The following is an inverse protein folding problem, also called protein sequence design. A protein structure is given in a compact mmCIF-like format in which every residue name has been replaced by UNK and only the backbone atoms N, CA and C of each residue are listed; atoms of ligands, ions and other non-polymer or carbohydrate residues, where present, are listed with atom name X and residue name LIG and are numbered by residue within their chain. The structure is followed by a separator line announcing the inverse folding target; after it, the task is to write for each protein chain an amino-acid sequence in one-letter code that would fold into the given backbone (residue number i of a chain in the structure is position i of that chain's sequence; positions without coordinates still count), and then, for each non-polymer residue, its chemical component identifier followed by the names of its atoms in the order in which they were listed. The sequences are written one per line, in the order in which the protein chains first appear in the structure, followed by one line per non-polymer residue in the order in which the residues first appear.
data_IF_727393171130
#
_entry.id   IF_727393171130
#
_cell.length_a   1.000
_cell.length_b   1.000
_cell.length_c   1.000
_cell.angle_alpha   90.00
_cell.angle_beta   90.00
_cell.angle_gamma   90.00
#
_symmetry.space_group_name_H-M   'P 1'
#
loop_
_entity.id
_entity.type
_entity.pdbx_description
1 polymer ?
#
# COMPACT_ATOMS: atom_id res chain seq x y z
N UNK A 1 -21.52 1.17 6.41
CA UNK A 1 -19.84 0.45 6.55
C UNK A 1 -18.75 0.91 5.24
N UNK A 2 -17.78 0.96 5.11
CA UNK A 2 -17.04 1.39 4.04
C UNK A 2 -17.04 -0.50 3.78
N UNK A 3 -16.92 -0.09 2.36
CA UNK A 3 -16.54 -2.09 1.72
C UNK A 3 -14.77 -1.85 1.21
N UNK A 4 -14.57 -2.97 1.48
CA UNK A 4 -13.68 -3.92 1.83
C UNK A 4 -13.40 -4.17 0.39
N UNK A 5 -12.00 -3.44 -0.69
CA UNK A 5 -11.55 -4.28 -1.61
C UNK A 5 -10.52 -5.67 -1.58
N UNK A 6 -10.53 -6.36 -2.34
CA UNK A 6 -9.70 -7.52 -2.24
C UNK A 6 -8.55 -7.27 -2.78
N UNK A 7 -8.05 -5.76 -3.21
CA UNK A 7 -7.14 -5.47 -4.11
C UNK A 7 -5.61 -5.32 -2.91
N UNK A 8 -5.12 -6.28 -2.91
CA UNK A 8 -3.84 -5.85 -1.44
C UNK A 8 -2.30 -4.98 -1.83
N UNK A 9 -3.14 -3.95 -1.94
CA UNK A 9 -1.76 -2.70 -1.58
C UNK A 9 -0.80 -2.69 -1.25
N UNK A 10 -0.65 -3.44 -0.14
CA UNK A 10 0.54 -3.93 0.84
C UNK A 10 1.71 -4.87 -0.37
N UNK A 11 1.03 -6.01 -1.03
CA UNK A 11 1.90 -6.83 -1.92
C UNK A 11 1.73 -6.31 -3.16
N UNK A 12 1.24 -5.35 -3.46
CA UNK A 12 1.76 -4.73 -4.64
C UNK A 12 2.85 -3.24 -5.11
N UNK A 13 2.85 -2.69 -3.46
CA UNK A 13 3.38 -2.06 -3.88
C UNK A 13 5.09 -2.74 -3.36
N UNK A 14 5.15 -3.73 -2.16
CA UNK A 14 5.77 -4.24 -2.15
C UNK A 14 6.79 -5.18 -3.72
N UNK A 15 6.17 -5.94 -4.46
CA UNK A 15 6.02 -5.90 -5.72
C UNK A 15 6.94 -4.69 -6.40
N UNK A 16 6.44 -3.82 -6.67
CA UNK A 16 6.60 -2.53 -7.09
C UNK A 16 7.93 -2.16 -7.11
N UNK A 17 8.10 -1.60 -5.48
CA UNK A 17 9.39 -1.42 -4.82
C UNK A 17 10.25 -2.05 -5.10
N UNK A 18 10.31 -3.50 -4.98
CA UNK A 18 11.34 -4.57 -5.37
C UNK A 18 12.08 -4.97 -6.93
N UNK A 19 11.30 -4.24 -8.06
CA UNK A 19 11.46 -4.73 -9.42
C UNK A 19 11.54 -3.43 -10.33
N UNK A 20 10.71 -2.19 -10.09
CA UNK A 20 10.07 -1.01 -10.77
C UNK A 20 11.56 -0.74 -11.73
N UNK A 21 12.62 -0.63 -10.87
CA UNK A 21 13.60 -0.01 -11.55
C UNK A 21 13.73 1.48 -12.09
N UNK A 22 12.95 1.55 -11.82
CA UNK A 22 12.73 3.44 -11.97
C UNK A 22 14.00 4.27 -12.36
N UNK A 23 14.66 4.71 -13.75
CA UNK A 23 15.90 5.32 -13.78
C UNK A 23 15.96 6.55 -13.08
N UNK A 24 14.55 7.44 -13.39
CA UNK A 24 15.04 8.72 -12.32
C UNK A 24 14.70 9.05 -10.68
N UNK A 25 15.29 10.32 -9.92
CA UNK A 25 15.43 10.20 -9.06
C UNK A 25 14.03 11.01 -8.60
N UNK A 26 13.08 11.66 -9.05
CA UNK A 26 11.61 12.29 -8.75
C UNK A 26 10.74 10.68 -8.52
N UNK A 27 10.76 10.24 -9.73
CA UNK A 27 10.23 8.54 -9.91
C UNK A 27 10.19 7.70 -8.21
N UNK A 28 11.67 7.39 -8.34
CA UNK A 28 11.77 6.91 -7.06
C UNK A 28 11.59 7.56 -5.53
N UNK A 29 11.45 8.61 -5.42
CA UNK A 29 10.89 9.42 -4.27
C UNK A 29 9.47 9.67 -4.12
N UNK A 30 8.37 9.97 -5.32
CA UNK A 30 7.51 9.38 -5.33
C UNK A 30 6.85 7.75 -5.23
N UNK A 31 7.36 6.99 -5.51
CA UNK A 31 7.81 5.21 -4.99
C UNK A 31 7.70 4.94 -3.39
N UNK A 32 8.73 6.03 -2.94
CA UNK A 32 9.40 5.83 -1.71
C UNK A 32 8.32 6.45 -0.69
N UNK A 33 7.97 7.61 -1.08
CA UNK A 33 6.76 8.83 -0.24
C UNK A 33 5.81 7.85 -0.29
N UNK A 34 5.30 7.24 -1.25
CA UNK A 34 3.90 6.46 -1.37
C UNK A 34 4.10 5.26 -0.37
N UNK A 35 5.03 4.57 -0.39
CA UNK A 35 5.32 3.31 0.49
C UNK A 35 5.02 3.57 1.71
N UNK A 36 6.09 4.68 1.98
CA UNK A 36 5.68 5.69 3.53
C UNK A 36 4.38 6.34 4.00
N UNK A 37 3.54 6.63 3.07
CA UNK A 37 2.34 6.88 3.50
C UNK A 37 1.38 5.70 3.75
N UNK A 38 1.63 5.16 3.03
CA UNK A 38 0.78 3.55 3.16
C UNK A 38 1.00 2.48 4.26
N UNK A 39 2.27 2.59 4.95
CA UNK A 39 2.84 2.26 6.33
C UNK A 39 2.08 2.78 7.54
N UNK A 40 2.50 4.27 7.24
CA UNK A 40 1.71 5.27 7.84
C UNK A 40 0.28 4.74 8.33
N UNK A 41 -0.68 4.91 6.95
CA UNK A 41 -1.75 4.42 7.05
C UNK A 41 -2.62 3.21 7.58
N UNK A 42 -1.23 2.01 7.35
CA UNK A 42 -1.81 0.91 7.82
C UNK A 42 -1.63 1.17 8.83
N UNK A 43 -0.84 1.82 9.86
CA UNK A 43 -0.19 1.74 11.34
C UNK A 43 -1.82 2.37 12.18
N UNK A 44 -2.69 3.07 11.50
CA UNK A 44 -3.74 3.90 11.84
C UNK A 44 -4.81 2.79 12.34
N UNK A 45 -5.81 3.09 13.16
CA UNK A 45 -6.87 1.93 13.34
C UNK A 45 -7.34 2.41 12.33
N UNK A 46 -8.78 1.34 12.33
CA UNK A 46 -9.56 1.67 11.28
C UNK A 46 -10.56 2.42 11.48
N UNK A 47 -10.84 3.47 12.03
CA UNK A 47 -11.48 4.60 12.47
C UNK A 47 -10.77 5.95 11.97
N UNK A 48 -9.54 6.06 12.05
CA UNK A 48 -8.33 6.97 12.01
C UNK A 48 -7.86 6.71 10.18
N UNK A 49 -8.23 5.75 9.82
CA UNK A 49 -7.99 5.46 8.16
C UNK A 49 -8.61 6.67 7.61
N UNK A 50 -8.11 7.55 6.87
CA UNK A 50 -8.67 7.97 5.70
C UNK A 50 -8.52 8.28 4.61
N UNK A 51 -9.40 8.52 3.76
CA UNK A 51 -9.22 8.97 2.61
C UNK A 51 -7.88 10.21 1.69
N UNK A 52 -7.44 10.94 3.00
CA UNK A 52 -6.46 11.63 2.39
C UNK A 52 -5.26 11.04 1.92
N UNK A 53 -5.17 9.87 3.09
CA UNK A 53 -3.58 9.27 2.50
C UNK A 53 -3.85 8.40 1.49
N UNK A 54 -4.67 8.01 1.22
CA UNK A 54 -4.82 7.14 0.07
C UNK A 54 -4.40 7.99 -1.39
N UNK A 55 -5.38 9.26 -0.96
CA UNK A 55 -4.70 10.54 -2.47
C UNK A 55 -3.82 10.73 -2.54
N UNK A 56 -3.01 11.03 -1.08
CA UNK A 56 -1.46 11.46 -1.69
C UNK A 56 -0.50 10.25 -2.11
N UNK A 57 -0.79 8.43 -1.66
CA UNK A 57 -0.26 7.52 -2.20
C UNK A 57 -0.88 7.39 -4.25
N UNK A 58 -2.21 7.84 -4.33
CA UNK A 58 -2.46 7.87 -5.32
C UNK A 58 -1.97 8.87 -6.05
N UNK A 59 -1.68 9.95 -5.80
CA UNK A 59 -0.87 11.56 -6.52
C UNK A 59 0.53 10.87 -6.45
N UNK A 60 1.21 10.33 -5.70
CA UNK A 60 2.91 10.22 -6.06
C UNK A 60 2.97 8.94 -7.24
N UNK A 61 1.99 8.22 -6.86
CA UNK A 61 2.13 6.98 -8.17
C UNK A 61 1.72 7.46 -9.39
N UNK A 62 0.65 8.52 -9.49
CA UNK A 62 0.18 9.23 -11.08
C UNK A 62 1.31 9.77 -11.17
N UNK A 63 1.72 10.41 -10.66
CA UNK A 63 3.23 10.69 -11.03
C UNK A 63 4.05 9.96 -11.67
N UNK A 64 4.88 9.04 -11.34
CA UNK A 64 5.33 7.30 -12.13
C UNK A 64 4.56 7.59 -13.63
N UNK A 65 3.26 7.59 -13.31
CA UNK A 65 2.65 6.63 -14.24
C UNK A 65 2.76 7.77 -15.56
N UNK A 66 2.62 8.91 -15.33
CA UNK A 66 2.87 10.50 -16.21
C UNK A 66 4.40 10.49 -16.43
N UNK A 67 5.01 10.12 -15.35
CA UNK A 67 6.83 10.50 -16.05
C UNK A 67 6.97 9.19 -16.76
N UNK A 68 6.56 8.36 -16.75
CA UNK A 68 6.80 7.11 -17.36
C UNK A 68 6.20 6.87 -18.89
N UNK A 69 4.81 7.31 -19.04
CA UNK A 69 4.05 7.76 -20.06
C UNK A 69 4.88 8.65 -21.11
N UNK A 70 5.81 10.09 -20.28
CA UNK A 70 6.07 10.90 -20.98
C UNK A 70 7.47 10.47 -21.26
N UNK A 71 7.87 9.53 -21.21
CA UNK A 71 9.51 8.78 -21.55
C UNK A 71 10.26 9.34 -20.53
N UNK A 72 10.09 10.17 -19.26
CA UNK A 72 11.04 11.06 -18.71
C UNK A 72 11.57 10.01 -17.58
N UNK A 73 10.96 9.19 -17.29
CA UNK A 73 11.42 7.77 -16.65
C UNK A 73 11.05 6.41 -17.19
N UNK A 74 12.04 5.48 -17.44
CA UNK A 74 11.72 4.21 -17.59
C UNK A 74 11.42 3.41 -16.08
N UNK A 75 11.03 2.35 -16.15
CA UNK A 75 10.43 1.61 -15.78
C UNK A 75 10.69 0.41 -16.14
N UNK A 76 11.00 -1.08 -15.00
CA UNK A 76 10.79 -2.51 -15.55
C UNK A 76 9.37 -2.77 -16.30
N UNK A 77 9.58 -2.92 -17.70
CA UNK A 77 8.50 -3.75 -18.31
C UNK A 77 7.13 -4.62 -17.76
N UNK A 78 7.77 -5.43 -17.10
CA UNK A 78 7.35 -6.42 -15.88
C UNK A 78 5.97 -5.73 -15.36
N UNK A 79 7.04 -4.57 -14.73
CA UNK A 79 6.48 -3.78 -13.46
C UNK A 79 5.23 -2.92 -14.00
N UNK A 80 5.46 -2.32 -15.16
CA UNK A 80 4.90 -1.12 -15.48
C UNK A 80 3.30 -1.42 -15.50
N UNK A 81 2.61 -2.45 -15.78
CA UNK A 81 1.01 -3.37 -15.66
C UNK A 81 0.99 -3.10 -14.11
N UNK A 82 1.68 -3.69 -13.15
CA UNK A 82 1.73 -3.75 -12.14
C UNK A 82 1.29 -2.22 -11.54
N UNK A 83 1.94 -1.91 -11.77
CA UNK A 83 1.59 -0.18 -11.30
C UNK A 83 0.42 0.20 -11.47
N UNK A 84 0.08 0.70 -12.94
CA UNK A 84 -0.93 0.85 -13.42
C UNK A 84 -2.18 0.19 -12.81
N UNK A 85 -2.06 -1.09 -12.68
CA UNK A 85 -3.64 -1.65 -11.78
C UNK A 85 -3.49 -1.10 -10.11
N UNK A 86 -2.12 -0.82 -9.55
CA UNK A 86 -2.24 -0.09 -8.45
C UNK A 86 -3.04 1.08 -8.22
N UNK A 87 -2.80 1.53 -9.97
CA UNK A 87 -3.19 3.15 -9.64
C UNK A 87 -4.48 3.33 -10.00
N UNK A 88 -5.31 2.44 -10.81
CA UNK A 88 -6.87 2.08 -10.92
C UNK A 88 -7.39 1.81 -9.66
N UNK A 89 -6.83 1.15 -9.16
CA UNK A 89 -7.37 0.14 -8.03
C UNK A 89 -7.08 1.94 -6.64
N UNK A 90 -6.86 2.28 -7.15
CA UNK A 90 -6.11 3.27 -5.82
C UNK A 90 -7.39 4.99 -5.91
N UNK A 91 -7.40 4.68 -7.33
CA UNK A 91 -8.46 5.86 -8.20
C UNK A 91 -9.94 5.24 -7.59
N UNK A 92 -10.45 4.06 -7.72
CA UNK A 92 -11.64 3.01 -7.70
C UNK A 92 -11.64 3.31 -6.14
N UNK A 93 -10.72 2.85 -5.20
CA UNK A 93 -11.10 3.13 -3.71
C UNK A 93 -11.91 4.24 -2.88
N UNK A 94 -10.84 5.84 -3.29
CA UNK A 94 -10.85 6.83 -3.04
C UNK A 94 -12.35 7.23 -3.84
N UNK A 95 -12.53 6.56 -5.50
CA UNK A 95 -14.20 7.44 -5.41
C UNK A 95 -15.28 6.71 -5.09
N UNK A 96 -15.11 5.35 -4.68
CA UNK A 96 -15.78 5.23 -3.87
C UNK A 96 -16.09 4.58 -2.19
N UNK A 97 -14.72 5.40 -1.45
CA UNK A 97 -14.72 5.47 -0.36
C UNK A 97 -14.37 3.97 0.98
N UNK A 98 -14.12 3.33 -0.40
CA UNK A 98 -13.13 1.89 0.17
C UNK A 98 -11.70 1.96 1.03
N UNK A 99 -12.13 1.43 1.67
CA UNK A 99 -10.50 0.99 2.82
C UNK A 99 -10.18 -0.61 2.29
N UNK A 100 -8.41 -0.25 1.81
CA UNK A 100 -8.22 -1.25 1.56
C UNK A 100 -7.19 -2.20 3.20
N UNK A 101 -7.24 -3.68 2.15
CA UNK A 101 -6.80 -4.67 3.75
C UNK A 101 -7.05 -3.97 4.89
N UNK A 102 -7.88 -5.44 5.89
CA UNK A 102 -8.20 -5.17 7.18
C UNK A 102 -6.56 -4.85 7.88
N UNK A 103 -6.82 -4.15 9.05
CA UNK A 103 -5.35 -3.75 9.69
C UNK A 103 -5.14 -5.70 10.04
N UNK A 104 -3.87 -5.85 10.08
CA UNK A 104 -3.02 -7.64 10.27
C UNK A 104 -3.48 -7.52 12.07
N UNK A 105 -4.74 -7.70 12.33
CA UNK A 105 -4.93 -8.02 13.95
C UNK A 105 -3.22 -8.44 14.84
N UNK A 106 -3.07 -7.44 15.38
CA UNK A 106 -2.11 -8.06 16.49
C UNK A 106 -2.24 -9.55 16.77
N UNK A 107 -1.23 -10.70 16.15
CA UNK A 107 -1.24 -11.61 16.98
C UNK A 107 -1.15 -11.27 18.28
N UNK A 108 -2.43 -11.74 18.81
CA UNK A 108 -2.18 -11.94 20.76
C UNK A 108 -1.14 -13.29 20.72
N UNK A 109 0.08 -12.98 20.90
CA UNK A 109 0.72 -14.43 21.51
C UNK A 109 -0.36 -15.12 21.76
N UNK A 110 -0.45 -16.04 21.53
CA UNK A 110 -1.12 -17.30 22.17
C UNK A 110 0.23 -17.87 23.23
N UNK A 111 0.37 -17.20 24.53
CA UNK A 111 0.78 -17.11 25.83
C UNK A 111 -0.01 -18.52 26.12
N UNK A 112 0.32 -19.50 25.81
CA UNK A 112 -0.08 -20.89 26.50
C UNK A 112 -0.21 -20.44 27.56
N UNK A 113 -1.89 -20.91 28.19
CA UNK A 113 -2.07 -21.59 29.22
C UNK A 113 -1.51 -22.27 29.65
N UNK A 114 -0.32 -22.83 29.76
CA UNK A 114 0.57 -23.87 30.53
C UNK A 114 0.67 -23.59 31.66
N UNK A 115 0.12 -23.12 32.38
CA UNK A 115 0.10 -23.12 33.96
C UNK A 115 -1.16 -23.88 34.88
N UNK A 116 -1.42 -25.28 34.40
CA UNK A 116 -1.73 -26.16 35.45
C UNK A 116 -0.56 -25.96 36.31
N UNK A 117 -0.59 -25.46 38.00
CA UNK A 117 -0.07 -25.39 38.41
C UNK A 117 -0.64 -26.64 39.37
N UNK A 118 -0.03 -27.87 39.31
CA UNK A 118 -0.46 -28.66 40.06
C UNK A 118 1.45 -28.84 41.16
N UNK A 119 0.38 -27.78 42.37
CA UNK A 119 1.37 -28.18 43.53
C UNK A 119 0.45 -27.48 44.93
N UNK A 120 0.36 -28.57 45.28
CA UNK A 120 -0.39 -28.56 47.21
C UNK A 120 -1.56 -29.42 47.20
#
# INVERSE_FOLDING_TARGET
MRKIQSFNITAQLALIQSKAQLSNSVSRQALTDAINTWSEHQAKYDYERNQNDLVVINRNISLIVTQVTNRICRINPLVWTELLKLNAALNVGIISNINFEPRPVPVVAANTDANHSEVA
#
